data_IF_523241856435
#
_entry.id   IF_523241856435
#
_cell.length_a   1.000
_cell.length_b   1.000
_cell.length_c   1.000
_cell.angle_alpha   90.00
_cell.angle_beta   90.00
_cell.angle_gamma   90.00
#
_symmetry.space_group_name_H-M   'P 1'
#
loop_
_entity.id
_entity.type
_entity.pdbx_description
1 polymer ?
#
# COMPACT_ATOMS: atom_id res chain seq x y z
N UNK A 1 13.10 15.21 12.67
CA UNK A 1 13.82 14.71 12.36
C UNK A 1 13.71 15.58 10.60
N UNK A 2 14.12 15.66 10.13
CA UNK A 2 14.31 15.93 8.54
C UNK A 2 14.36 14.88 7.80
N UNK A 3 13.35 14.36 6.64
CA UNK A 3 13.50 13.47 6.02
C UNK A 3 14.38 13.35 4.54
N UNK A 4 15.09 14.17 4.36
CA UNK A 4 15.40 14.57 3.30
C UNK A 4 14.90 14.96 1.91
N UNK A 5 13.31 14.62 1.80
CA UNK A 5 12.61 14.44 0.60
C UNK A 5 12.17 15.43 0.17
N UNK A 6 11.96 16.59 0.65
CA UNK A 6 11.39 17.67 0.28
C UNK A 6 11.63 18.20 -1.18
N UNK A 7 10.48 18.83 -1.99
CA UNK A 7 10.70 18.58 -3.49
C UNK A 7 10.58 17.07 -4.10
N UNK A 8 10.80 15.86 -3.59
CA UNK A 8 11.06 14.80 -4.32
C UNK A 8 9.25 14.38 -5.09
N UNK A 9 9.17 13.59 -5.96
CA UNK A 9 7.74 13.35 -6.51
C UNK A 9 6.98 11.99 -6.03
N UNK A 10 6.47 11.85 -5.91
CA UNK A 10 5.62 10.71 -5.88
C UNK A 10 4.28 10.81 -6.23
N UNK A 11 4.45 8.90 -6.68
CA UNK A 11 3.13 8.24 -7.66
C UNK A 11 2.57 7.18 -6.33
N UNK A 12 1.37 7.43 -6.55
CA UNK A 12 0.72 6.60 -5.22
C UNK A 12 -0.40 5.86 -6.06
N UNK A 13 -0.53 4.36 -5.96
CA UNK A 13 -1.46 4.03 -6.17
C UNK A 13 -2.60 3.91 -5.05
N UNK A 14 -4.10 3.41 -5.52
CA UNK A 14 -4.97 3.12 -4.37
C UNK A 14 -5.04 4.40 -3.28
N UNK A 15 -4.47 5.37 -3.30
CA UNK A 15 -4.16 6.45 -2.23
C UNK A 15 -5.57 7.48 -2.34
N UNK A 16 -6.84 7.29 -2.65
CA UNK A 16 -7.61 7.74 -2.37
C UNK A 16 -8.62 7.75 -1.10
N UNK A 17 -8.19 7.08 -0.15
CA UNK A 17 -8.66 6.45 1.16
C UNK A 17 -7.68 5.59 1.76
N UNK A 18 -7.96 5.24 3.60
CA UNK A 18 -7.77 4.57 3.81
C UNK A 18 -5.86 4.80 4.06
N UNK A 19 -5.21 3.02 3.78
CA UNK A 19 -3.58 3.25 4.56
C UNK A 19 -2.90 4.08 3.18
N UNK A 20 -3.42 3.90 1.76
CA UNK A 20 -2.25 4.83 0.90
C UNK A 20 -2.75 6.27 0.87
N UNK A 21 -4.01 6.78 1.20
CA UNK A 21 -4.11 8.21 2.03
C UNK A 21 -3.31 8.56 2.84
N UNK A 22 -2.98 7.74 3.96
CA UNK A 22 -1.97 8.24 5.11
C UNK A 22 -1.26 8.26 4.63
N UNK A 23 -0.35 7.53 3.89
CA UNK A 23 0.42 7.84 3.20
C UNK A 23 1.50 8.72 2.34
N UNK A 24 0.13 9.25 1.62
CA UNK A 24 0.18 10.59 0.92
C UNK A 24 0.08 11.65 1.67
N UNK A 25 -0.68 12.17 2.57
CA UNK A 25 -0.89 12.90 3.51
C UNK A 25 0.76 12.78 4.44
N UNK A 26 1.10 11.94 4.61
CA UNK A 26 2.49 11.31 5.56
C UNK A 26 3.83 12.29 4.81
N UNK A 27 4.05 11.53 3.34
CA UNK A 27 5.07 12.07 2.32
C UNK A 27 4.57 13.56 2.24
N UNK A 28 3.68 14.25 1.76
CA UNK A 28 2.91 15.51 1.08
C UNK A 28 3.44 16.45 2.67
N UNK A 29 3.42 16.04 4.09
CA UNK A 29 3.46 16.95 5.43
C UNK A 29 5.15 17.32 5.29
N UNK A 30 6.45 16.21 4.24
CA UNK A 30 7.51 16.61 4.40
C UNK A 30 7.87 16.77 3.10
N UNK A 31 6.78 17.98 2.26
CA UNK A 31 7.09 18.27 1.15
C UNK A 31 7.31 17.96 -0.45
N UNK A 32 6.55 16.56 -0.23
CA UNK A 32 7.04 15.49 -1.50
C UNK A 32 5.93 16.38 -2.62
N UNK A 33 5.97 16.35 -3.64
CA UNK A 33 4.38 16.82 -4.41
C UNK A 33 3.82 15.52 -5.04
N UNK A 34 2.49 15.18 -4.65
CA UNK A 34 1.90 13.69 -4.67
C UNK A 34 1.01 13.94 -6.29
N UNK A 35 1.09 12.71 -6.59
CA UNK A 35 0.61 12.02 -8.25
C UNK A 35 -0.05 11.15 -7.33
N UNK A 36 -1.55 11.01 -7.14
CA UNK A 36 -2.66 10.08 -6.51
C UNK A 36 -3.43 9.71 -7.33
N UNK A 37 -3.26 8.15 -7.47
CA UNK A 37 -4.33 7.14 -8.68
C UNK A 37 -4.94 6.51 -8.02
N UNK A 38 -6.63 6.82 -8.71
CA UNK A 38 -7.36 5.94 -7.81
C UNK A 38 -8.74 5.77 -9.38
N UNK A 39 -9.64 4.43 -8.98
CA UNK A 39 -10.65 4.34 -9.68
C UNK A 39 -11.58 5.17 -9.49
N UNK A 40 -12.31 5.49 -8.64
CA UNK A 40 -13.47 6.42 -8.33
C UNK A 40 -13.39 7.77 -8.25
N UNK A 41 -13.59 8.58 -9.24
CA UNK A 41 -13.07 10.12 -9.57
C UNK A 41 -13.25 11.03 -8.40
N UNK A 42 -14.42 11.40 -7.65
CA UNK A 42 -14.74 12.27 -7.22
C UNK A 42 -13.97 11.53 -5.19
N UNK A 43 -14.05 10.73 -5.20
CA UNK A 43 -13.13 10.53 -3.81
C UNK A 43 -11.75 10.72 -4.00
N UNK A 44 -11.18 10.62 -4.73
CA UNK A 44 -10.15 10.72 -5.57
C UNK A 44 -10.05 12.44 -5.38
N UNK A 45 -10.33 13.02 -6.60
CA UNK A 45 -10.41 14.45 -6.08
C UNK A 45 -10.40 15.43 -4.83
N UNK A 46 -11.51 14.65 -3.88
CA UNK A 46 -11.62 15.35 -2.44
C UNK A 46 -10.64 14.85 -2.01
N UNK A 47 -9.99 13.65 -1.87
CA UNK A 47 -8.55 13.28 -0.92
C UNK A 47 -7.37 13.84 -1.78
N UNK A 48 -7.20 14.33 -3.11
CA UNK A 48 -6.65 15.30 -3.45
C UNK A 48 -6.37 16.71 -3.05
N UNK A 49 -7.72 17.05 -3.07
CA UNK A 49 -7.82 18.97 -2.44
C UNK A 49 -7.46 18.88 -0.74
N UNK A 50 -7.83 17.80 0.30
CA UNK A 50 -7.54 17.39 1.12
C UNK A 50 -6.39 17.62 1.59
N UNK A 51 -5.27 16.80 0.98
CA UNK A 51 -3.89 16.74 0.92
C UNK A 51 -3.68 18.15 0.63
N UNK A 52 -3.51 18.39 -0.60
CA UNK A 52 -2.92 20.21 -0.83
C UNK A 52 -2.98 21.50 0.16
N UNK A 53 -4.68 21.53 0.34
CA UNK A 53 -5.08 22.10 1.59
C UNK A 53 -4.08 22.06 2.88
N UNK A 54 -4.15 21.03 2.95
CA UNK A 54 -3.49 20.81 4.33
C UNK A 54 -2.03 20.90 4.08
N UNK A 55 -1.63 20.70 3.45
CA UNK A 55 0.02 20.66 3.41
C UNK A 55 1.12 21.67 2.12
N UNK A 56 0.09 21.99 1.43
CA UNK A 56 0.22 23.43 0.59
C UNK A 56 1.35 22.81 -0.38
N UNK A 57 1.81 21.07 -0.88
CA UNK A 57 2.32 21.07 -1.69
C UNK A 57 1.37 20.70 -2.91
N UNK A 58 1.81 20.66 -4.14
CA UNK A 58 1.29 20.09 -5.53
C UNK A 58 0.88 18.92 -5.53
N UNK A 59 -0.31 18.55 -5.72
CA UNK A 59 -1.34 17.53 -5.40
C UNK A 59 -1.35 17.00 -7.30
N UNK A 60 -1.54 16.09 -7.68
CA UNK A 60 -2.26 15.52 -9.45
C UNK A 60 -3.18 14.18 -8.65
N UNK A 61 -4.36 14.59 -9.28
CA UNK A 61 -5.11 13.57 -9.46
C UNK A 61 -5.27 12.69 -10.64
N UNK A 62 -5.43 11.00 -10.78
CA UNK A 62 -5.19 10.53 -12.20
C UNK A 62 -6.50 9.52 -11.71
N UNK A 63 -7.59 9.63 -12.17
CA UNK A 63 -9.29 8.80 -12.24
C UNK A 63 -8.72 7.52 -13.36
N UNK A 64 -8.03 6.43 -12.52
CA UNK A 64 -7.64 5.45 -13.63
C UNK A 64 -7.44 3.92 -12.85
N UNK A 65 -7.51 2.76 -13.81
CA UNK A 65 -7.38 1.92 -13.02
C UNK A 65 -5.80 1.12 -13.65
N UNK A 66 -4.95 0.91 -12.07
CA UNK A 66 -3.51 0.36 -12.68
C UNK A 66 -3.67 -1.05 -12.77
N UNK A 67 -4.28 -2.01 -13.19
CA UNK A 67 -4.22 -3.04 -13.60
C UNK A 67 -4.29 -2.94 -15.43
N UNK A 68 -5.11 -1.91 -15.82
CA UNK A 68 -4.88 -1.65 -17.15
C UNK A 68 -3.67 -0.85 -17.72
N UNK A 69 -3.24 -1.24 -18.92
CA UNK A 69 -2.27 -0.38 -19.40
C UNK A 69 -2.48 1.06 -19.63
N UNK A 70 -3.59 1.43 -20.16
CA UNK A 70 -4.24 2.51 -19.93
C UNK A 70 -4.20 3.57 -18.93
N UNK A 71 -5.04 2.90 -17.76
CA UNK A 71 -4.48 3.54 -16.31
C UNK A 71 -2.74 3.87 -15.86
N UNK A 72 -2.04 3.01 -16.21
CA UNK A 72 -0.47 2.88 -15.83
C UNK A 72 0.41 3.89 -16.89
N UNK A 73 -0.37 4.34 -18.40
CA UNK A 73 -0.01 5.39 -18.94
C UNK A 73 -0.04 6.66 -18.66
N UNK A 74 -1.25 6.46 -17.87
CA UNK A 74 -2.07 8.37 -18.09
C UNK A 74 -1.36 8.39 -16.26
N UNK A 75 -1.21 7.58 -15.23
CA UNK A 75 0.15 7.66 -14.08
C UNK A 75 0.71 7.99 -14.45
N UNK A 76 1.53 7.60 -15.48
CA UNK A 76 3.39 7.97 -15.89
C UNK A 76 3.19 9.82 -16.68
N UNK A 77 1.96 9.53 -16.88
CA UNK A 77 2.20 11.12 -18.27
C UNK A 77 2.37 11.91 -16.94
N UNK A 78 0.99 11.57 -15.82
CA UNK A 78 0.88 12.68 -14.98
C UNK A 78 2.31 12.79 -13.83
N UNK A 79 3.02 11.80 -13.60
CA UNK A 79 4.38 11.47 -12.77
C UNK A 79 5.29 10.68 -13.87
N UNK A 80 5.85 11.54 -14.48
CA UNK A 80 6.64 11.08 -15.69
C UNK A 80 8.08 10.34 -15.27
N UNK A 81 8.70 11.29 -13.82
CA UNK A 81 9.88 10.79 -13.07
C UNK A 81 9.69 10.47 -11.78
N UNK A 82 8.84 9.94 -11.40
CA UNK A 82 8.56 9.45 -9.60
C UNK A 82 9.63 8.96 -9.02
N UNK A 83 10.10 9.47 -7.66
CA UNK A 83 11.25 9.22 -6.75
C UNK A 83 11.01 8.45 -5.80
N UNK A 84 9.40 8.33 -5.77
CA UNK A 84 8.73 7.54 -4.74
C UNK A 84 7.62 6.65 -5.29
N UNK A 85 7.51 5.69 -5.23
CA UNK A 85 6.13 4.67 -5.66
C UNK A 85 6.19 3.91 -4.60
N UNK A 86 4.44 4.63 -4.37
CA UNK A 86 4.06 3.32 -3.43
C UNK A 86 2.96 2.59 -4.26
N UNK A 87 2.49 1.20 -4.69
CA UNK A 87 1.71 0.56 -4.80
C UNK A 87 0.45 0.14 -3.55
N UNK A 88 -0.27 0.35 -3.89
CA UNK A 88 -1.58 0.02 -3.51
C UNK A 88 -2.69 -0.57 -3.42
N UNK A 89 -3.44 -1.83 -3.16
CA UNK A 89 -4.56 -2.15 -3.85
C UNK A 89 -5.38 -2.67 -2.81
N UNK A 90 -6.57 -2.38 -3.09
CA UNK A 90 -8.04 -3.41 -2.47
C UNK A 90 -7.75 -4.95 -2.73
N UNK A 91 -8.14 -5.46 -1.42
CA UNK A 91 -8.16 -6.74 -1.45
C UNK A 91 -9.00 -7.40 -2.36
N UNK A 92 -9.45 -8.69 -2.62
CA UNK A 92 -11.11 -9.26 -3.00
C UNK A 92 -11.71 -9.88 -1.17
N UNK A 93 -12.80 -9.47 -1.98
CA UNK A 93 -13.83 -10.54 -0.33
C UNK A 93 -13.12 -11.79 -0.02
N UNK A 94 -13.51 -11.23 1.58
CA UNK A 94 -13.15 -12.80 1.94
C UNK A 94 -14.17 -13.90 1.44
N UNK A 95 -13.90 -15.38 1.63
CA UNK A 95 -14.47 -16.77 1.36
C UNK A 95 -14.22 -17.65 1.54
N UNK A 96 -14.59 -18.92 0.65
CA UNK A 96 -14.05 -20.22 0.85
C UNK A 96 -13.24 -20.48 -0.85
N UNK A 97 -12.23 -21.02 -0.56
CA UNK A 97 -11.61 -21.45 -1.61
C UNK A 97 -12.15 -22.61 -2.63
N UNK A 98 -13.15 -22.95 -2.02
CA UNK A 98 -13.88 -23.68 -3.44
C UNK A 98 -14.80 -22.88 -3.87
N UNK A 99 -15.34 -21.93 -3.80
CA UNK A 99 -15.83 -21.18 -4.47
C UNK A 99 -15.44 -19.96 -5.21
N UNK A 100 -14.13 -19.47 -5.29
CA UNK A 100 -13.25 -19.10 -6.23
C UNK A 100 -12.67 -19.45 -7.45
N UNK A 101 -13.68 -19.26 -8.26
CA UNK A 101 -12.65 -19.52 -9.99
C UNK A 101 -11.67 -19.12 -10.31
N UNK A 102 -11.01 -19.62 -11.35
CA UNK A 102 -9.88 -19.43 -11.93
C UNK A 102 -9.68 -17.47 -12.29
N UNK A 103 -11.21 -17.09 -12.80
CA UNK A 103 -10.87 -15.53 -13.06
C UNK A 103 -10.99 -14.57 -11.65
N UNK A 104 -11.00 -15.64 -10.49
CA UNK A 104 -11.27 -14.10 -9.28
C UNK A 104 -9.55 -14.55 -8.98
N UNK A 105 -9.10 -15.53 -9.13
CA UNK A 105 -7.43 -15.46 -9.11
C UNK A 105 -6.98 -14.83 -10.22
N UNK A 106 -6.85 -14.83 -11.36
CA UNK A 106 -6.34 -14.12 -12.20
C UNK A 106 -6.57 -12.55 -12.01
N UNK A 107 -7.84 -12.05 -11.57
CA UNK A 107 -8.36 -10.54 -10.98
C UNK A 107 -7.30 -10.79 -9.82
N UNK A 108 -6.90 -10.95 -9.01
CA UNK A 108 -6.57 -11.20 -7.32
C UNK A 108 -4.72 -10.97 -7.80
N UNK A 109 -4.30 -11.66 -8.84
CA UNK A 109 -2.81 -11.72 -8.80
C UNK A 109 -2.63 -10.46 -9.82
N UNK A 110 -3.21 -9.93 -11.01
CA UNK A 110 -3.37 -8.48 -11.57
C UNK A 110 -3.46 -7.06 -10.57
N UNK A 111 -4.61 -7.83 -9.89
CA UNK A 111 -4.66 -6.19 -8.99
C UNK A 111 -3.13 -6.13 -7.68
N UNK A 112 -3.06 -7.41 -7.24
CA UNK A 112 -2.12 -7.25 -6.00
C UNK A 112 -0.40 -7.30 -6.29
N UNK A 113 -0.29 -8.17 -7.70
CA UNK A 113 0.93 -8.55 -7.47
C UNK A 113 1.30 -7.92 -9.04
N UNK A 114 0.91 -8.25 -10.61
CA UNK A 114 1.19 -7.91 -11.63
C UNK A 114 0.77 -6.71 -12.12
N UNK A 115 0.06 -5.38 -11.55
CA UNK A 115 0.14 -4.01 -11.47
C UNK A 115 1.17 -3.64 -10.90
N UNK A 116 1.47 -3.55 -9.95
CA UNK A 116 3.06 -3.19 -8.99
C UNK A 116 4.10 -3.62 -9.48
N UNK A 117 4.09 -4.83 -10.08
CA UNK A 117 5.31 -4.99 -10.81
C UNK A 117 5.43 -4.35 -11.87
N UNK A 118 4.87 -4.21 -12.37
CA UNK A 118 4.44 -3.52 -13.44
C UNK A 118 4.99 -1.93 -13.39
N UNK A 119 4.22 -1.69 -12.68
CA UNK A 119 4.27 0.17 -11.87
C UNK A 119 5.78 -0.09 -11.63
N UNK A 120 6.61 -1.20 -11.04
CA UNK A 120 8.33 -0.67 -10.48
C UNK A 120 9.14 -1.24 -11.86
N UNK A 121 8.53 -1.95 -13.20
CA UNK A 121 9.39 -2.27 -13.98
C UNK A 121 8.92 -0.96 -14.95
N UNK A 122 8.10 -0.13 -15.14
CA UNK A 122 8.08 1.44 -15.67
C UNK A 122 8.98 2.25 -14.88
N UNK A 123 9.32 2.20 -13.74
CA UNK A 123 9.97 3.58 -12.86
C UNK A 123 11.43 3.05 -12.44
N UNK A 124 11.61 1.75 -12.12
CA UNK A 124 12.69 1.71 -11.59
C UNK A 124 14.20 1.99 -12.18
N UNK A 125 14.07 1.84 -13.45
CA UNK A 125 15.39 2.37 -14.41
C UNK A 125 15.91 3.40 -14.35
N UNK A 126 14.63 4.69 -14.59
CA UNK A 126 14.46 6.02 -14.27
C UNK A 126 14.78 6.43 -12.65
N UNK A 127 14.50 5.64 -12.28
CA UNK A 127 15.06 5.82 -10.57
C UNK A 127 16.56 5.61 -10.41
N UNK A 128 17.15 4.50 -10.63
CA UNK A 128 18.72 4.25 -10.75
C UNK A 128 19.39 5.12 -11.34
N UNK A 129 19.23 5.78 -12.73
CA UNK A 129 19.42 6.58 -13.62
C UNK A 129 19.47 7.82 -12.58
N UNK A 130 18.42 8.29 -12.13
CA UNK A 130 19.07 9.35 -11.37
C UNK A 130 19.46 9.56 -10.05
N UNK A 131 19.89 8.29 -9.26
CA UNK A 131 20.47 7.98 -8.22
C UNK A 131 19.55 8.24 -7.03
N UNK A 132 18.74 7.64 -6.83
CA UNK A 132 17.59 8.02 -6.21
C UNK A 132 16.00 7.07 -6.89
N UNK A 133 15.51 6.57 -5.47
CA UNK A 133 14.20 5.66 -5.46
C UNK A 133 13.59 5.02 -4.31
N UNK A 134 12.91 5.34 -4.08
CA UNK A 134 12.11 4.33 -3.00
C UNK A 134 10.51 4.03 -3.51
N UNK A 135 10.76 2.47 -3.10
CA UNK A 135 9.68 1.97 -3.35
C UNK A 135 8.64 1.16 -2.07
N UNK A 136 7.52 1.46 -2.27
CA UNK A 136 7.09 0.66 -1.07
C UNK A 136 5.93 0.10 -1.76
N UNK A 137 5.57 -1.20 -1.21
CA UNK A 137 4.27 -1.85 -1.23
C UNK A 137 3.29 -2.06 0.16
N UNK A 138 2.32 -1.66 -0.20
CA UNK A 138 1.33 -2.07 0.60
C UNK A 138 1.16 -3.67 0.80
N UNK A 139 1.64 -4.21 1.46
CA UNK A 139 1.14 -6.12 1.27
C UNK A 139 -0.15 -6.35 2.69
N UNK A 140 0.29 -7.07 3.31
CA UNK A 140 -0.38 -7.45 4.32
C UNK A 140 0.06 -8.27 5.41
N UNK A 141 -0.17 -8.37 6.73
CA UNK A 141 0.26 -9.31 7.40
C UNK A 141 -0.12 -10.61 7.32
N UNK A 142 -0.95 -10.86 6.44
CA UNK A 142 -1.55 -12.16 5.86
C UNK A 142 -0.39 -12.67 5.11
N UNK A 143 0.74 -12.35 5.00
CA UNK A 143 1.63 -13.17 4.24
C UNK A 143 2.81 -13.43 5.08
N UNK A 144 2.49 -13.63 6.58
CA UNK A 144 3.19 -14.03 7.54
C UNK A 144 2.52 -14.88 8.37
N UNK A 145 1.04 -14.61 8.47
CA UNK A 145 -0.03 -15.47 9.07
C UNK A 145 -0.95 -15.56 8.23
N UNK A 146 -1.50 -16.19 7.50
CA UNK A 146 -2.07 -16.60 6.28
C UNK A 146 -3.77 -17.16 7.39
N UNK A 147 -4.40 -16.44 6.34
CA UNK A 147 -5.64 -16.89 6.66
C UNK A 147 -6.40 -17.08 6.01
N UNK A 148 -7.37 -18.63 6.04
CA UNK A 148 -8.02 -19.37 5.63
C UNK A 148 -9.26 -18.69 3.84
N UNK A 149 -9.49 -17.65 4.83
CA UNK A 149 -10.50 -17.33 4.05
C UNK A 149 -10.26 -15.52 3.59
N UNK A 150 -8.80 -15.68 3.06
CA UNK A 150 -7.85 -14.25 2.60
C UNK A 150 -7.21 -15.21 1.51
N UNK A 151 -7.13 -16.74 0.98
CA UNK A 151 -6.80 -16.90 -0.03
C UNK A 151 -6.13 -16.60 -0.97
N UNK A 152 -6.69 -16.13 -1.82
CA UNK A 152 -6.50 -15.10 -3.22
C UNK A 152 -5.67 -13.81 -2.79
N UNK A 153 -5.95 -13.33 -1.46
CA UNK A 153 -4.69 -12.39 -1.23
C UNK A 153 -3.97 -12.82 -0.71
N UNK A 154 -3.31 -13.89 0.35
CA UNK A 154 -2.54 -14.28 0.52
C UNK A 154 -1.17 -14.74 -0.37
N UNK A 155 -2.16 -15.69 -1.53
CA UNK A 155 -1.37 -15.99 -2.79
C UNK A 155 -0.88 -14.70 -3.73
N UNK A 156 -1.66 -14.44 -3.70
CA UNK A 156 -1.28 -12.66 -4.85
C UNK A 156 -0.18 -12.01 -4.01
N UNK A 157 -0.32 -11.55 -3.02
CA UNK A 157 0.72 -10.88 -2.14
C UNK A 157 2.35 -11.62 -1.77
N UNK A 158 1.58 -12.71 -1.47
CA UNK A 158 3.48 -13.64 -1.27
C UNK A 158 4.08 -13.82 -2.19
N UNK A 159 3.65 -14.02 -4.09
CA UNK A 159 4.00 -13.73 -4.87
C UNK A 159 4.76 -12.21 -5.41
N UNK A 160 4.19 -11.38 -4.99
CA UNK A 160 4.81 -9.63 -4.99
C UNK A 160 5.70 -9.79 -3.97
N UNK A 161 5.78 -10.54 -2.90
CA UNK A 161 7.37 -10.28 -1.33
C UNK A 161 8.03 -11.31 -2.19
N UNK A 162 7.55 -12.06 -2.88
CA UNK A 162 9.05 -12.99 -3.57
C UNK A 162 9.46 -12.56 -4.58
N UNK A 163 8.96 -11.82 -5.41
CA UNK A 163 9.62 -11.06 -6.53
C UNK A 163 10.49 -9.90 -5.81
N UNK A 164 10.01 -9.37 -4.93
CA UNK A 164 10.55 -7.65 -4.24
C UNK A 164 11.96 -8.74 -3.66
N UNK A 165 11.65 -9.94 -3.30
CA UNK A 165 13.23 -10.38 -2.55
C UNK A 165 13.83 -10.60 -3.13
N UNK A 166 13.99 -10.96 -4.79
CA UNK A 166 14.68 -11.17 -5.65
C UNK A 166 15.78 -9.76 -5.95
N UNK A 167 14.42 -8.61 -7.06
CA UNK A 167 14.89 -7.41 -7.23
C UNK A 167 15.58 -6.51 -6.59
N UNK A 168 15.04 -6.34 -5.32
CA UNK A 168 15.71 -5.41 -4.26
C UNK A 168 17.51 -5.33 -4.42
N UNK A 169 18.05 -6.39 -4.49
CA UNK A 169 19.47 -6.13 -4.48
C UNK A 169 20.22 -6.26 -5.77
N UNK A 170 19.40 -5.95 -6.93
CA UNK A 170 19.71 -5.19 -7.98
C UNK A 170 19.72 -3.89 -7.75
N UNK A 171 18.55 -3.51 -7.16
CA UNK A 171 18.83 -1.74 -7.74
C UNK A 171 19.29 -1.26 -6.45
N UNK A 172 19.62 -1.49 -5.22
CA UNK A 172 20.05 -0.58 -4.22
C UNK A 172 21.57 0.21 -4.31
N UNK A 173 22.57 -0.76 -4.94
CA UNK A 173 24.00 0.10 -5.44
C UNK A 173 23.67 1.46 -6.33
N UNK A 174 22.64 1.56 -6.41
CA UNK A 174 21.81 2.74 -7.46
C UNK A 174 20.92 3.41 -6.10
N UNK A 175 21.33 2.83 -4.80
CA UNK A 175 20.03 4.04 -3.78
C UNK A 175 18.37 4.06 -4.57
N UNK A 176 18.25 2.95 -4.97
CA UNK A 176 16.67 2.68 -4.97
C UNK A 176 16.91 1.16 -4.29
N UNK A 177 15.53 1.77 -2.58
CA UNK A 177 15.30 0.84 -2.27
C UNK A 177 13.87 0.12 -2.16
N UNK A 178 13.49 -1.05 -2.26
CA UNK A 178 12.18 -1.79 -2.13
C UNK A 178 12.07 -2.10 -1.23
N UNK A 179 10.64 -1.88 -0.47
CA UNK A 179 9.98 -2.85 0.63
C UNK A 179 8.89 -2.83 0.79
N UNK A 180 8.47 -3.96 1.42
CA UNK A 180 7.07 -4.28 1.67
C UNK A 180 6.57 -3.98 3.20
N UNK A 181 5.06 -3.15 3.03
CA UNK A 181 4.63 -3.14 4.34
C UNK A 181 3.40 -3.74 4.97
N UNK A 182 3.62 -4.70 5.54
CA UNK A 182 2.72 -5.57 6.10
C UNK A 182 1.89 -5.26 7.35
N UNK A 183 0.45 -4.55 7.00
CA UNK A 183 -0.46 -3.97 7.83
C UNK A 183 -1.06 -5.09 8.17
N UNK A 184 -1.28 -5.13 9.75
CA UNK A 184 -2.24 -5.77 10.69
C UNK A 184 -3.43 -5.14 10.41
N UNK A 185 -4.14 -5.48 11.70
CA UNK A 185 -5.84 -4.14 11.72
C UNK A 185 -5.53 -2.99 11.69
N UNK A 186 -6.01 -1.74 10.98
CA UNK A 186 -6.27 -0.86 10.77
C UNK A 186 -7.24 -0.06 11.36
N UNK A 187 -7.51 1.03 11.83
CA UNK A 187 -9.03 1.32 11.73
C UNK A 187 -9.55 2.69 9.72
N UNK A 188 -9.55 1.55 9.23
CA UNK A 188 -9.88 2.23 7.76
C UNK A 188 -11.48 1.23 6.98
N UNK A 189 -11.39 1.89 5.96
CA UNK A 189 -13.06 1.46 5.80
C UNK A 189 -12.51 0.47 5.21
N UNK A 190 -11.45 -0.74 4.77
CA UNK A 190 -11.49 -1.83 3.85
C UNK A 190 -12.00 -2.90 5.40
N UNK A 191 -11.32 -2.10 6.62
CA UNK A 191 -11.57 -2.87 7.97
C UNK A 191 -12.93 -3.08 8.25
N UNK A 192 -14.06 -1.72 7.94
CA UNK A 192 -15.17 -1.66 7.90
C UNK A 192 -16.01 -2.25 7.39
N UNK A 193 -15.64 -2.56 6.37
CA UNK A 193 -16.12 -3.46 5.32
C UNK A 193 -15.94 -4.60 5.39
N UNK A 194 -15.01 -5.43 5.91
CA UNK A 194 -14.64 -6.85 6.09
C UNK A 194 -15.02 -6.65 7.56
N UNK A 195 -15.49 -6.08 8.41
CA UNK A 195 -16.34 -6.54 9.74
C UNK A 195 -18.02 -6.53 9.30
N UNK A 196 -17.88 -5.60 8.60
CA UNK A 196 -19.61 -5.92 7.52
C UNK A 196 -20.29 -6.96 7.16
N UNK A 197 -18.91 -7.87 6.15
CA UNK A 197 -19.00 -8.94 5.82
C UNK A 197 -19.63 -10.27 6.99
N UNK A 198 -19.31 -9.96 7.75
CA UNK A 198 -18.81 -10.76 9.22
C UNK A 198 -20.65 -11.14 9.79
N UNK A 199 -21.61 -9.98 9.57
CA UNK A 199 -22.19 -9.53 10.25
C UNK A 199 -23.21 -10.88 10.37
N UNK A 200 -23.89 -11.05 9.34
CA UNK A 200 -24.63 -12.50 8.71
C UNK A 200 -24.14 -14.11 9.16
N UNK A 201 -22.91 -13.50 9.22
CA UNK A 201 -22.27 -15.38 9.34
C UNK A 201 -22.23 -15.72 11.28
N UNK A 202 -21.98 -13.99 12.03
CA UNK A 202 -21.50 -14.50 13.48
C UNK A 202 -22.36 -14.32 14.36
N UNK A 203 -24.02 -13.68 13.85
CA UNK A 203 -24.97 -12.51 14.20
C UNK A 203 -24.69 -11.93 15.49
N UNK A 204 -23.20 -11.18 15.52
CA UNK A 204 -22.79 -10.37 16.54
C UNK A 204 -23.33 -8.74 15.79
N UNK A 205 -23.17 -7.90 16.72
CA UNK A 205 -23.36 -6.67 15.98
C UNK A 205 -21.68 -5.82 15.66
N UNK A 206 -21.77 -5.09 15.00
CA UNK A 206 -20.59 -4.35 14.66
C UNK A 206 -19.46 -4.10 15.17
N UNK A 207 -20.33 -3.26 16.65
CA UNK A 207 -19.65 -2.88 17.73
C UNK A 207 -18.54 -3.84 18.31
N UNK A 208 -19.51 -5.17 18.60
CA UNK A 208 -19.26 -6.41 19.40
C UNK A 208 -17.58 -6.62 18.43
N UNK A 209 -17.78 -7.26 17.14
CA UNK A 209 -16.70 -7.78 16.63
C UNK A 209 -15.44 -6.76 16.31
N UNK A 210 -15.96 -5.32 16.33
CA UNK A 210 -14.31 -4.35 16.58
C UNK A 210 -14.10 -4.25 18.06
N UNK A 211 -15.03 -4.52 18.74
CA UNK A 211 -13.90 -4.29 20.43
C UNK A 211 -13.33 -6.08 20.17
N UNK A 212 -13.51 -6.95 19.77
CA UNK A 212 -13.36 -8.85 19.96
C UNK A 212 -12.13 -8.20 19.36
N UNK A 213 -12.32 -7.84 18.33
CA UNK A 213 -10.95 -7.76 17.36
C UNK A 213 -9.87 -6.65 17.67
N UNK A 214 -10.10 -5.79 18.65
CA UNK A 214 -9.11 -5.36 19.09
C UNK A 214 -8.76 -5.38 20.03
N UNK A 215 -9.87 -5.92 20.68
CA UNK A 215 -9.02 -6.74 22.15
C UNK A 215 -8.34 -8.28 22.06
N UNK A 216 -8.61 -8.84 20.61
CA UNK A 216 -7.49 -10.03 20.85
C UNK A 216 -6.10 -9.35 19.94
N UNK A 217 -5.97 -8.09 19.44
CA UNK A 217 -4.77 -7.56 19.21
C UNK A 217 -3.51 -7.39 20.25
N UNK A 218 -2.60 -7.59 20.32
CA UNK A 218 -1.57 -7.68 21.76
C UNK A 218 -1.59 -5.95 21.87
N UNK A 219 -1.83 -4.72 21.26
CA UNK A 219 -1.52 -3.73 21.22
C UNK A 219 -3.24 -2.94 21.88
N UNK A 220 -4.24 -4.09 22.03
CA UNK A 220 -5.72 -4.17 22.28
C UNK A 220 -6.48 -2.28 21.33
N UNK A 221 -6.13 -2.52 20.43
CA UNK A 221 -6.64 -1.31 19.59
C UNK A 221 -5.97 -1.95 18.10
N UNK A 222 -7.00 -1.34 16.99
CA UNK A 222 -6.58 -0.61 15.97
C UNK A 222 -5.16 -0.07 15.56
N UNK A 223 -4.62 -0.18 14.97
CA UNK A 223 -3.46 0.84 14.32
C UNK A 223 -4.29 2.32 13.69
N UNK A 224 -3.88 3.40 13.82
CA UNK A 224 -4.41 4.19 13.24
C UNK A 224 -3.80 4.62 11.86
N UNK A 225 -4.06 5.20 10.47
CA UNK A 225 -3.49 4.62 9.43
C UNK A 225 -2.40 5.99 9.24
N UNK A 226 -2.53 6.78 10.36
CA UNK A 226 -1.09 7.98 10.31
C UNK A 226 -0.13 7.48 10.56
N UNK A 227 0.04 6.30 11.58
CA UNK A 227 1.05 5.30 11.97
C UNK A 227 1.91 4.39 11.20
N UNK A 228 0.84 4.40 10.28
CA UNK A 228 1.32 3.37 8.49
C UNK A 228 2.26 4.78 7.98
N UNK A 229 1.40 5.65 7.76
CA UNK A 229 1.86 6.82 7.02
C UNK A 229 3.29 7.21 7.35
N UNK A 230 3.36 7.79 8.66
CA UNK A 230 4.85 7.72 9.30
C UNK A 230 5.70 7.16 9.36
N UNK A 231 5.35 5.95 9.18
CA UNK A 231 6.86 4.84 8.86
C UNK A 231 7.03 4.52 7.38
N UNK A 232 6.24 4.69 6.30
CA UNK A 232 5.82 5.11 5.07
C UNK A 232 7.11 6.01 4.44
N UNK A 233 6.73 7.42 5.15
CA UNK A 233 8.02 8.54 4.78
C UNK A 233 8.62 8.39 5.50
N UNK A 234 9.22 7.39 6.61
CA UNK A 234 10.89 7.21 6.48
C UNK A 234 11.28 6.09 5.49
N UNK A 235 10.82 5.37 5.41
CA UNK A 235 10.93 4.13 4.48
C UNK A 235 11.10 5.29 2.92
N UNK A 236 10.76 6.06 3.17
CA UNK A 236 10.78 7.13 1.51
C UNK A 236 11.92 7.68 1.79
N UNK A 237 12.42 8.17 3.03
CA UNK A 237 13.77 9.14 3.22
C UNK A 237 15.15 8.91 2.91
N UNK A 238 15.46 9.92 3.47
CA UNK A 238 17.46 9.46 3.28
C UNK A 238 17.95 8.65 3.78
N UNK A 239 17.33 8.58 4.83
CA UNK A 239 17.85 7.67 6.17
C UNK A 239 17.78 6.33 6.06
N UNK A 240 16.61 6.27 5.01
CA UNK A 240 16.23 4.33 4.97
C UNK A 240 16.69 3.57 3.64
N UNK A 241 18.40 4.55 2.97
CA UNK A 241 18.83 4.41 1.86
C UNK A 241 19.28 2.74 2.01
N UNK A 242 20.15 2.17 3.25
CA UNK A 242 20.22 0.65 3.23
C UNK A 242 19.10 0.46 3.74
N UNK A 243 18.17 0.04 3.96
CA UNK A 243 16.90 -0.66 4.19
C UNK A 243 15.83 -1.12 2.56
N UNK A 244 16.19 -2.50 2.34
CA UNK A 244 15.77 -2.58 1.36
C UNK A 244 15.17 -4.15 1.40
N UNK A 245 14.49 -4.79 0.58
CA UNK A 245 13.95 -6.19 0.16
C UNK A 245 13.04 -6.56 1.44
N UNK A 246 12.88 -5.68 2.36
CA UNK A 246 12.21 -6.15 3.97
C UNK A 246 10.81 -6.23 3.90
N UNK A 247 10.05 -7.04 4.31
CA UNK A 247 9.14 -7.58 4.68
C UNK A 247 8.54 -6.92 6.36
N UNK A 248 8.33 -5.36 6.09
CA UNK A 248 8.25 -4.96 7.26
C UNK A 248 6.50 -4.97 8.11
N UNK A 249 6.85 -5.40 9.42
CA UNK A 249 5.13 -5.86 9.81
C UNK A 249 5.10 -4.25 10.68
N UNK A 250 3.24 -3.70 11.08
CA UNK A 250 3.15 -2.94 11.40
C UNK A 250 1.51 -3.13 11.89
N UNK A 251 1.10 -4.34 13.11
CA UNK A 251 0.45 -5.07 13.10
C UNK A 251 -0.07 -5.56 14.43
N UNK A 252 0.63 -4.09 15.31
CA UNK A 252 0.52 -4.13 16.75
C UNK A 252 0.86 -5.54 17.50
N UNK A 253 1.76 -6.03 17.01
CA UNK A 253 2.61 -7.33 18.03
C UNK A 253 1.85 -8.98 17.18
N UNK A 254 1.11 -9.04 16.45
CA UNK A 254 -0.38 -10.17 16.17
C UNK A 254 0.52 -11.20 15.68
N UNK A 255 1.81 -10.89 14.74
CA UNK A 255 2.76 -12.41 14.81
C UNK A 255 3.49 -12.36 15.70
N UNK A 256 3.35 -13.85 16.31
CA UNK A 256 4.00 -14.45 17.32
C UNK A 256 5.61 -14.42 16.96
N UNK A 257 5.77 -15.03 15.05
CA UNK A 257 6.96 -15.09 15.28
C UNK A 257 8.40 -14.48 15.38
N UNK A 258 9.62 -14.60 15.32
CA UNK A 258 11.06 -13.92 15.04
C UNK A 258 11.09 -13.49 13.56
N UNK A 259 10.43 -14.51 12.54
CA UNK A 259 10.99 -14.30 11.07
C UNK A 259 10.19 -14.47 10.17
#
# INVERSE_FOLDING_TARGET
MDLGIRGRKALLSGASRGLGKACAFALAREGVDITIVARTRDVLEQAGAEIAQATGVQVQTVAGDITTQAGRSAALAACPAPDILLNNADGPKPGDFRDWSRDDWIAALDGMMLAPIEMMRLTVDGMMARGFGRIINIVSRSVKIPQHELGLSNGARSGLVGFVGGIARQTVARNVTINNLLPGIFDSDAQRVHIRGMLDETGKSFDDIWRERAAANPAKRYGNPAELGAYCAFLCSNHAGFITGQNLLVDGGSYPGTY
#
